data_IF_107350037016
#
_entry.id   IF_107350037016
#
_cell.length_a   1.000
_cell.length_b   1.000
_cell.length_c   1.000
_cell.angle_alpha   90.00
_cell.angle_beta   90.00
_cell.angle_gamma   90.00
#
_symmetry.space_group_name_H-M   'P 1'
#
loop_
_entity.id
_entity.type
_entity.pdbx_description
1 polymer ?
#
# COMPACT_ATOMS: atom_id res chain seq x y z
N UNK A 1 75.59 35.37 35.68
CA UNK A 1 75.08 33.88 36.81
C UNK A 1 74.50 32.92 36.38
N UNK A 2 75.22 31.94 36.04
CA UNK A 2 74.80 30.80 35.21
C UNK A 2 74.16 29.87 35.62
N UNK A 3 72.88 29.55 36.06
CA UNK A 3 72.09 28.50 36.63
C UNK A 3 72.38 27.68 35.48
N UNK A 4 73.57 26.51 35.11
CA UNK A 4 74.28 25.80 35.08
C UNK A 4 72.82 24.24 35.41
N UNK A 5 71.93 23.78 35.15
CA UNK A 5 70.69 22.84 35.21
C UNK A 5 71.72 21.46 35.03
N UNK A 6 71.79 20.72 36.45
CA UNK A 6 72.85 19.59 36.42
C UNK A 6 72.29 18.89 35.10
N UNK A 7 72.86 18.37 35.07
CA UNK A 7 72.55 17.12 33.96
C UNK A 7 71.40 15.74 34.70
N UNK A 8 71.82 15.66 35.75
CA UNK A 8 70.58 14.64 36.33
C UNK A 8 69.58 15.32 36.78
N UNK A 9 69.32 16.60 37.04
CA UNK A 9 68.12 17.84 36.91
C UNK A 9 66.99 17.10 35.37
N UNK A 10 68.09 17.46 34.44
CA UNK A 10 67.40 17.11 33.01
C UNK A 10 66.97 15.99 33.18
N UNK A 11 67.39 14.98 33.16
CA UNK A 11 67.42 13.63 32.92
C UNK A 11 66.18 13.08 34.06
N UNK A 12 66.07 13.83 35.42
CA UNK A 12 64.39 13.32 36.13
C UNK A 12 63.91 14.43 35.43
N UNK A 13 63.69 15.45 34.91
CA UNK A 13 62.53 16.32 34.27
C UNK A 13 61.96 15.38 33.20
N UNK A 14 62.81 14.96 31.95
CA UNK A 14 62.51 14.04 31.29
C UNK A 14 62.23 12.62 31.54
N UNK A 15 62.49 12.41 33.05
CA UNK A 15 61.87 10.97 32.65
C UNK A 15 60.05 11.58 33.41
N UNK A 16 59.83 12.29 34.08
CA UNK A 16 58.58 13.15 34.65
C UNK A 16 57.28 12.89 33.44
N UNK A 17 58.15 13.79 32.60
CA UNK A 17 57.39 14.15 31.13
C UNK A 17 57.11 12.94 30.16
N UNK A 18 58.03 11.87 30.70
CA UNK A 18 57.72 10.73 29.56
C UNK A 18 56.41 9.86 30.46
N UNK A 19 56.54 9.77 31.56
CA UNK A 19 55.51 9.49 32.63
C UNK A 19 54.24 10.13 31.82
N UNK A 20 54.29 11.37 31.95
CA UNK A 20 53.02 12.24 32.31
C UNK A 20 52.76 11.88 30.71
N UNK A 21 53.55 11.41 29.45
CA UNK A 21 53.31 11.82 28.28
C UNK A 21 52.37 9.75 27.54
N UNK A 22 53.55 8.93 28.73
CA UNK A 22 52.48 7.64 29.01
C UNK A 22 51.05 7.45 29.11
N UNK A 23 50.75 8.18 30.44
CA UNK A 23 49.33 8.50 31.09
C UNK A 23 48.30 9.29 30.07
N UNK A 24 49.19 10.37 29.06
CA UNK A 24 48.31 10.58 28.15
C UNK A 24 47.92 9.88 27.04
N UNK A 25 49.00 8.77 26.74
CA UNK A 25 48.00 7.78 25.68
C UNK A 25 47.57 6.78 26.30
N UNK A 26 47.53 6.10 27.58
CA UNK A 26 46.76 5.45 28.15
C UNK A 26 45.11 6.02 28.17
N UNK A 27 45.08 7.52 28.21
CA UNK A 27 43.79 8.14 28.34
C UNK A 27 43.47 8.31 26.81
N UNK A 28 44.02 8.36 25.86
CA UNK A 28 43.87 8.18 24.28
C UNK A 28 43.50 6.88 23.94
N UNK A 29 43.89 5.70 24.29
CA UNK A 29 43.77 4.35 23.94
C UNK A 29 42.39 4.23 24.45
N UNK A 30 41.87 4.48 25.72
CA UNK A 30 40.62 4.25 26.80
C UNK A 30 39.52 4.66 25.94
N UNK A 31 39.31 6.50 25.59
CA UNK A 31 38.61 6.89 25.04
C UNK A 31 38.20 6.89 22.94
N UNK A 32 39.29 6.02 22.56
CA UNK A 32 38.99 5.26 21.17
C UNK A 32 38.66 3.71 20.50
N UNK A 33 39.25 3.27 21.63
CA UNK A 33 39.01 1.52 21.43
C UNK A 33 37.61 1.16 22.22
N UNK A 34 36.51 1.58 23.00
CA UNK A 34 35.35 1.92 23.51
C UNK A 34 34.25 2.66 22.69
N UNK A 35 34.54 3.73 21.71
CA UNK A 35 33.53 3.84 21.26
C UNK A 35 33.43 3.53 19.64
N UNK A 36 34.03 2.78 19.03
CA UNK A 36 34.60 2.47 17.85
C UNK A 36 34.10 1.35 17.44
N UNK A 37 33.76 0.49 18.07
CA UNK A 37 33.42 -1.17 17.95
C UNK A 37 31.96 -1.38 18.22
N UNK A 38 31.39 -0.11 18.63
CA UNK A 38 29.59 -0.39 19.48
C UNK A 38 28.95 0.14 18.15
N UNK A 39 29.39 0.55 17.33
CA UNK A 39 28.46 1.40 16.26
C UNK A 39 28.54 0.69 14.82
N UNK A 40 29.24 -0.31 14.57
CA UNK A 40 29.03 -1.01 14.05
C UNK A 40 27.41 -1.93 13.48
N UNK A 41 26.26 -1.27 13.59
CA UNK A 41 25.09 -1.94 13.25
C UNK A 41 25.18 -2.45 11.71
N UNK A 42 25.55 -3.39 11.56
CA UNK A 42 25.29 -4.20 10.15
C UNK A 42 23.94 -3.24 9.55
N UNK A 43 24.06 -2.83 8.44
CA UNK A 43 22.66 -1.77 7.38
C UNK A 43 21.48 -2.95 7.09
N UNK A 44 21.81 -3.95 7.55
CA UNK A 44 20.56 -5.22 7.41
C UNK A 44 20.14 -5.75 8.65
N UNK A 45 19.52 -4.77 9.56
CA UNK A 45 18.76 -5.79 10.52
C UNK A 45 17.67 -6.40 10.01
N UNK A 46 17.70 -7.63 9.73
CA UNK A 46 16.10 -8.57 9.30
C UNK A 46 15.55 -8.41 10.21
N UNK A 47 14.09 -7.55 10.02
CA UNK A 47 13.50 -7.78 11.28
C UNK A 47 12.43 -9.12 11.07
N UNK A 48 12.79 -10.01 12.00
CA UNK A 48 12.23 -11.54 11.72
C UNK A 48 11.09 -11.60 12.43
N UNK A 49 10.58 -10.72 13.45
CA UNK A 49 9.42 -10.48 13.82
C UNK A 49 9.04 -11.24 15.13
N UNK A 50 10.43 -12.11 15.79
CA UNK A 50 10.42 -12.67 16.56
C UNK A 50 11.17 -11.86 17.81
N UNK A 51 10.76 -12.25 19.20
CA UNK A 51 11.26 -11.70 20.48
C UNK A 51 12.57 -12.57 20.68
N UNK A 52 13.66 -11.56 20.74
CA UNK A 52 14.86 -12.41 20.56
C UNK A 52 15.24 -12.72 22.41
N UNK A 53 13.99 -12.88 22.80
CA UNK A 53 14.60 -12.66 24.14
C UNK A 53 14.35 -14.44 24.83
N UNK A 54 13.81 -15.27 24.51
CA UNK A 54 13.99 -16.53 24.21
C UNK A 54 15.02 -17.76 24.15
N UNK A 55 15.90 -17.07 22.68
CA UNK A 55 16.79 -17.98 22.29
C UNK A 55 18.16 -18.56 23.05
N UNK A 56 18.17 -20.21 22.79
CA UNK A 56 19.19 -20.91 23.52
C UNK A 56 20.56 -20.29 22.97
N UNK A 57 21.04 -19.01 22.66
CA UNK A 57 21.88 -18.26 21.94
C UNK A 57 21.53 -16.92 22.12
N UNK A 58 22.43 -16.58 23.42
CA UNK A 58 22.76 -15.38 23.44
C UNK A 58 24.00 -14.40 22.97
N UNK A 59 23.90 -13.61 22.34
CA UNK A 59 25.18 -12.72 22.27
C UNK A 59 25.46 -11.52 23.25
N UNK A 60 26.67 -11.84 23.56
CA UNK A 60 27.08 -10.63 24.62
C UNK A 60 27.93 -9.25 23.96
N UNK A 61 27.68 -8.36 24.23
CA UNK A 61 28.22 -6.89 23.96
C UNK A 61 29.37 -6.96 23.27
N UNK A 62 30.22 -8.16 23.47
CA UNK A 62 31.51 -8.23 22.53
C UNK A 62 31.42 -9.08 21.35
N UNK A 63 29.85 -9.17 20.76
CA UNK A 63 29.59 -9.85 19.92
C UNK A 63 29.79 -11.69 19.30
N UNK A 64 30.24 -12.09 20.64
CA UNK A 64 30.51 -13.56 20.89
C UNK A 64 28.96 -14.02 21.27
N UNK A 65 29.10 -15.04 20.77
CA UNK A 65 27.43 -15.96 20.67
C UNK A 65 27.77 -16.92 21.76
N UNK A 66 27.34 -17.39 22.72
CA UNK A 66 27.11 -18.20 24.15
C UNK A 66 25.76 -18.82 24.03
N UNK A 67 25.85 -20.18 24.10
CA UNK A 67 24.43 -20.86 24.66
C UNK A 67 24.20 -20.72 26.14
N UNK A 68 23.03 -20.41 26.37
CA UNK A 68 22.04 -20.23 27.88
C UNK A 68 22.35 -21.43 28.43
N UNK A 69 23.56 -21.36 29.24
CA UNK A 69 23.71 -22.65 30.25
C UNK A 69 22.37 -22.79 30.90
N UNK A 70 21.29 -22.38 31.42
CA UNK A 70 20.34 -22.29 32.00
C UNK A 70 19.13 -23.65 31.36
N UNK A 71 19.07 -23.33 29.71
CA UNK A 71 18.48 -24.11 28.70
C UNK A 71 19.41 -25.92 28.68
N UNK A 72 20.73 -25.77 28.63
CA UNK A 72 21.60 -26.58 28.00
C UNK A 72 23.01 -27.01 28.86
N UNK A 73 23.15 -28.20 29.36
CA UNK A 73 23.99 -28.14 30.13
C UNK A 73 24.57 -29.48 29.23
N UNK A 74 25.47 -29.39 28.28
CA UNK A 74 26.44 -30.31 28.21
C UNK A 74 27.48 -30.50 28.70
N UNK A 75 27.24 -31.78 29.98
CA UNK A 75 28.19 -32.29 30.76
C UNK A 75 28.92 -33.83 29.90
N UNK A 76 29.38 -33.97 29.34
CA UNK A 76 30.10 -34.94 28.55
C UNK A 76 29.61 -36.13 28.98
N UNK A 77 28.96 -36.97 30.10
CA UNK A 77 28.78 -37.59 30.57
C UNK A 77 26.91 -37.25 30.76
N UNK A 78 26.46 -38.25 29.58
CA UNK A 78 24.44 -37.90 29.33
C UNK A 78 24.32 -38.68 30.48
N UNK A 79 23.65 -37.85 31.72
CA UNK A 79 23.02 -37.87 32.41
C UNK A 79 21.89 -36.34 32.54
N UNK A 80 20.54 -37.09 32.14
CA UNK A 80 19.95 -35.49 32.26
C UNK A 80 19.13 -35.40 33.59
N UNK A 81 19.38 -34.08 34.04
CA UNK A 81 19.13 -33.63 35.49
C UNK A 81 17.19 -34.38 35.73
N UNK A 82 17.03 -34.85 37.01
CA UNK A 82 15.34 -34.86 36.87
C UNK A 82 14.39 -33.82 37.15
N UNK A 83 15.05 -32.72 37.30
CA UNK A 83 14.51 -31.32 37.63
C UNK A 83 14.08 -30.97 35.78
N UNK A 84 14.32 -31.39 34.94
CA UNK A 84 14.40 -30.72 33.54
C UNK A 84 13.42 -31.25 32.60
N UNK A 85 12.92 -32.38 33.14
CA UNK A 85 11.71 -33.08 32.56
C UNK A 85 10.30 -32.51 32.72
N UNK A 86 10.21 -31.91 33.78
CA UNK A 86 8.72 -30.74 33.75
C UNK A 86 8.92 -29.78 32.47
N UNK A 87 10.63 -29.21 32.51
CA UNK A 87 10.29 -28.37 31.33
C UNK A 87 10.26 -28.67 29.88
N UNK A 88 11.05 -30.22 29.37
CA UNK A 88 10.59 -30.74 28.51
C UNK A 88 9.35 -31.40 28.08
N UNK A 89 8.29 -31.42 28.90
CA UNK A 89 7.03 -32.41 29.10
C UNK A 89 6.53 -30.31 29.03
N UNK A 90 6.21 -29.45 29.06
CA UNK A 90 6.09 -27.89 28.58
C UNK A 90 6.17 -27.70 27.31
N UNK A 91 6.96 -28.29 26.50
CA UNK A 91 7.47 -28.13 25.32
C UNK A 91 6.71 -28.97 24.28
N UNK A 92 5.51 -29.30 24.60
CA UNK A 92 4.77 -29.95 23.61
C UNK A 92 4.74 -28.76 22.27
N UNK A 93 5.54 -29.28 21.70
CA UNK A 93 6.02 -28.09 20.15
C UNK A 93 4.39 -28.67 19.56
N UNK A 94 3.57 -28.17 20.41
CA UNK A 94 1.96 -28.03 19.60
C UNK A 94 2.60 -26.87 18.05
N UNK A 95 2.85 -27.58 16.87
CA UNK A 95 3.46 -26.68 15.66
C UNK A 95 2.59 -25.58 15.63
N UNK A 96 3.47 -24.12 16.26
CA UNK A 96 2.79 -22.73 16.24
C UNK A 96 3.46 -23.00 14.43
N UNK A 97 2.69 -23.37 13.88
CA UNK A 97 2.27 -22.64 12.62
C UNK A 97 2.50 -20.96 12.51
N UNK A 98 3.38 -20.87 12.34
CA UNK A 98 3.24 -19.26 11.69
C UNK A 98 2.80 -19.64 10.41
N UNK A 99 1.41 -18.84 11.12
CA UNK A 99 0.84 -18.17 9.95
C UNK A 99 1.19 -16.96 9.65
N UNK A 100 2.74 -17.06 8.42
CA UNK A 100 2.55 -15.98 7.26
C UNK A 100 1.21 -14.97 7.36
N UNK A 101 1.71 -13.82 7.97
CA UNK A 101 0.02 -12.31 8.14
C UNK A 101 -0.55 -13.76 6.59
N UNK A 102 -1.81 -13.49 6.81
CA UNK A 102 -2.33 -14.38 5.69
C UNK A 102 -2.62 -13.04 4.62
N UNK A 103 -2.63 -13.38 3.33
CA UNK A 103 -2.61 -12.46 2.29
C UNK A 103 -3.80 -12.07 2.21
N UNK A 104 -5.30 -12.39 3.32
CA UNK A 104 -6.63 -11.89 3.60
C UNK A 104 -6.82 -10.71 3.50
N UNK A 105 -5.95 -9.74 3.37
CA UNK A 105 -6.44 -8.33 3.19
C UNK A 105 -6.62 -8.08 2.21
N UNK A 106 -5.21 -8.38 0.97
CA UNK A 106 -5.03 -8.52 -0.53
C UNK A 106 -6.51 -9.18 -1.21
N UNK A 107 -6.60 -10.50 -0.88
CA UNK A 107 -8.19 -11.47 -1.00
C UNK A 107 -9.54 -10.54 -1.18
N UNK A 108 -9.47 -9.25 -0.76
CA UNK A 108 -10.84 -8.48 -1.20
C UNK A 108 -10.54 -7.45 -1.99
N UNK A 109 -9.21 -6.95 -1.95
CA UNK A 109 -9.00 -6.53 -3.08
C UNK A 109 -9.32 -6.62 -4.80
N UNK A 110 -9.51 -8.06 -5.06
CA UNK A 110 -8.93 -8.63 -6.28
C UNK A 110 -10.25 -9.88 -6.46
N UNK A 111 -10.47 -10.25 -7.96
CA UNK A 111 -11.45 -10.69 -8.00
C UNK A 111 -11.52 -12.27 -7.73
N UNK A 112 -10.23 -12.30 -7.63
CA UNK A 112 -9.26 -13.77 -7.21
C UNK A 112 -8.92 -14.56 -8.81
N UNK A 113 -7.62 -15.46 -8.11
CA UNK A 113 -7.27 -16.48 -9.11
C UNK A 113 -8.00 -16.71 -10.47
N UNK A 114 -9.38 -17.46 -10.37
CA UNK A 114 -10.47 -17.83 -11.30
C UNK A 114 -10.80 -16.73 -11.87
N UNK A 115 -10.55 -15.72 -11.82
CA UNK A 115 -10.42 -14.43 -12.32
C UNK A 115 -9.23 -13.69 -12.33
N UNK A 116 -8.37 -13.77 -12.86
CA UNK A 116 -6.83 -13.43 -13.42
C UNK A 116 -6.67 -12.51 -12.24
N UNK A 117 -7.00 -12.32 -10.88
CA UNK A 117 -6.69 -11.67 -10.61
C UNK A 117 -7.45 -10.18 -11.06
N UNK A 118 -8.39 -9.98 -11.09
CA UNK A 118 -9.08 -8.37 -11.82
C UNK A 118 -8.95 -7.88 -10.49
N UNK A 119 -8.46 -6.64 -10.19
CA UNK A 119 -8.46 -5.15 -9.33
C UNK A 119 -9.48 -4.99 -9.35
N UNK A 120 -10.13 -4.60 -8.20
CA UNK A 120 -11.14 -3.67 -7.86
C UNK A 120 -10.67 -2.01 -8.42
N UNK A 121 -10.86 -0.86 -9.40
CA UNK A 121 -10.42 0.25 -9.07
C UNK A 121 -11.30 1.07 -8.39
N UNK A 122 -10.40 2.19 -8.14
CA UNK A 122 -11.84 3.83 -7.58
C UNK A 122 -12.33 3.97 -8.05
N UNK A 123 -13.91 4.38 -8.02
CA UNK A 123 -14.47 4.91 -8.82
C UNK A 123 -14.71 6.58 -8.69
N UNK A 124 -13.81 6.96 -9.45
CA UNK A 124 -13.97 8.02 -9.94
C UNK A 124 -15.09 8.52 -10.53
N UNK A 125 -15.53 10.19 -10.19
CA UNK A 125 -17.02 10.21 -11.11
C UNK A 125 -17.33 10.01 -12.65
N UNK A 126 -16.05 10.66 -13.41
CA UNK A 126 -16.23 9.67 -15.02
C UNK A 126 -16.74 8.34 -15.26
N UNK A 127 -15.67 7.23 -14.16
CA UNK A 127 -16.17 6.20 -14.35
C UNK A 127 -17.78 5.66 -14.21
N UNK A 128 -17.77 6.33 -13.04
CA UNK A 128 -19.58 6.46 -12.54
C UNK A 128 -20.45 6.14 -13.45
N UNK A 129 -20.24 7.98 -13.98
CA UNK A 129 -20.78 8.27 -15.37
C UNK A 129 -20.95 7.04 -16.49
N UNK A 130 -19.82 6.73 -16.49
CA UNK A 130 -20.11 5.85 -17.87
C UNK A 130 -20.65 4.47 -17.64
N UNK A 131 -20.71 3.80 -16.22
CA UNK A 131 -21.22 2.70 -15.83
C UNK A 131 -22.76 2.65 -15.65
N UNK A 132 -23.23 4.04 -14.79
CA UNK A 132 -24.49 4.40 -14.84
C UNK A 132 -25.10 4.07 -16.99
N UNK A 133 -24.31 5.04 -17.31
CA UNK A 133 -24.43 5.46 -19.32
C UNK A 133 -24.76 3.81 -20.08
N UNK A 134 -24.10 2.55 -19.21
CA UNK A 134 -23.75 1.16 -19.76
C UNK A 134 -25.21 1.11 -19.14
N UNK A 135 -25.38 1.13 -17.89
CA UNK A 135 -26.89 0.24 -17.60
C UNK A 135 -27.88 1.01 -18.12
N UNK A 136 -27.84 2.03 -18.55
CA UNK A 136 -29.39 2.40 -19.36
C UNK A 136 -28.80 2.56 -20.82
N UNK A 137 -28.19 2.11 -21.08
CA UNK A 137 -27.72 1.74 -22.82
C UNK A 137 -28.88 1.63 -23.47
N UNK A 138 -29.84 0.66 -23.48
CA UNK A 138 -31.33 0.53 -23.74
C UNK A 138 -32.15 1.78 -24.26
N UNK A 139 -31.81 2.83 -23.09
CA UNK A 139 -32.73 4.37 -23.63
C UNK A 139 -31.45 4.98 -24.76
N UNK A 140 -30.55 4.72 -24.85
CA UNK A 140 -29.19 5.69 -25.98
C UNK A 140 -29.82 5.68 -27.62
N UNK A 141 -29.78 4.38 -27.63
CA UNK A 141 -30.44 4.05 -29.49
C UNK A 141 -31.60 3.49 -29.46
N UNK A 142 -32.86 4.05 -30.02
CA UNK A 142 -34.02 3.59 -30.53
C UNK A 142 -34.43 2.20 -31.11
N UNK A 143 -32.96 2.03 -31.63
CA UNK A 143 -33.11 0.50 -32.75
C UNK A 143 -32.25 -0.50 -32.18
N UNK A 144 -31.57 0.00 -30.78
CA UNK A 144 -30.74 -1.09 -30.52
C UNK A 144 -31.83 -1.65 -28.87
N UNK A 145 -32.51 -2.76 -29.16
CA UNK A 145 -33.02 -3.18 -27.73
C UNK A 145 -32.33 -4.52 -27.35
N UNK A 146 -31.42 -4.14 -25.64
CA UNK A 146 -30.90 -5.40 -25.41
C UNK A 146 -31.38 -5.83 -24.18
N UNK A 147 -31.03 -6.92 -23.87
CA UNK A 147 -31.76 -7.68 -22.28
C UNK A 147 -31.79 -6.84 -21.53
N UNK A 148 -32.54 -6.82 -20.99
CA UNK A 148 -32.77 -5.70 -19.63
C UNK A 148 -31.97 -6.46 -19.01
N UNK A 149 -31.17 -5.52 -17.66
CA UNK A 149 -30.18 -5.86 -16.49
C UNK A 149 -30.41 -5.66 -15.27
N UNK A 150 -30.82 -6.85 -14.78
CA UNK A 150 -31.25 -6.62 -13.12
C UNK A 150 -30.45 -6.55 -12.02
N UNK A 151 -29.44 -6.42 -12.18
CA UNK A 151 -28.28 -5.84 -11.77
C UNK A 151 -28.54 -4.80 -10.54
N UNK A 152 -28.83 -4.80 -9.14
CA UNK A 152 -28.75 -3.89 -8.40
C UNK A 152 -27.88 -2.76 -8.25
N UNK A 153 -26.48 -2.64 -8.31
CA UNK A 153 -25.63 -1.75 -8.43
C UNK A 153 -24.82 -2.25 -9.12
N UNK A 154 -23.64 -0.91 -9.51
CA UNK A 154 -22.34 -1.22 -10.13
C UNK A 154 -21.69 -2.54 -9.58
N UNK A 155 -20.78 -2.56 -11.15
CA UNK A 155 -19.72 -4.13 -10.60
C UNK A 155 -18.86 -3.52 -9.81
N UNK A 156 -18.81 -4.29 -8.40
CA UNK A 156 -17.21 -3.92 -7.62
C UNK A 156 -15.59 -3.97 -8.71
N UNK A 157 -15.99 -5.10 -9.22
CA UNK A 157 -14.71 -5.50 -10.08
C UNK A 157 -14.83 -4.99 -11.78
N UNK A 158 -14.03 -4.46 -12.01
CA UNK A 158 -14.15 -3.75 -13.17
C UNK A 158 -13.17 -3.60 -14.04
N UNK A 159 -12.84 -3.38 -15.24
CA UNK A 159 -11.33 -2.49 -15.90
C UNK A 159 -12.36 -1.83 -16.88
N UNK A 160 -11.44 -0.95 -17.39
CA UNK A 160 -11.79 0.46 -18.47
C UNK A 160 -10.74 -0.42 -19.90
N UNK A 161 -10.64 -0.61 -21.03
CA UNK A 161 -9.98 -0.90 -21.81
C UNK A 161 -10.28 -0.12 -22.73
N UNK A 162 -9.37 -0.23 -24.12
CA UNK A 162 -9.73 0.26 -25.40
C UNK A 162 -9.35 -0.49 -26.65
N UNK A 163 -10.51 -0.61 -27.56
CA UNK A 163 -10.48 -1.49 -28.83
C UNK A 163 -9.41 -1.14 -29.22
N UNK A 164 -8.58 -2.39 -29.88
CA UNK A 164 -7.41 -2.52 -30.24
C UNK A 164 -7.87 -2.58 -31.64
N UNK A 165 -7.99 -1.88 -32.87
CA UNK A 165 -8.59 -2.30 -34.10
C UNK A 165 -7.27 -2.81 -35.08
N UNK A 166 -7.92 -4.23 -35.75
CA UNK A 166 -7.10 -4.88 -36.76
C UNK A 166 -6.50 -3.80 -37.63
N UNK A 167 -5.18 -3.94 -38.26
CA UNK A 167 -5.20 -3.56 -39.19
C UNK A 167 -5.36 -3.99 -41.18
N UNK A 168 -6.21 -5.00 -41.22
CA UNK A 168 -6.89 -5.43 -42.16
C UNK A 168 -8.21 -4.32 -42.71
N UNK A 169 -8.89 -4.12 -41.42
CA UNK A 169 -10.01 -2.81 -41.83
C UNK A 169 -9.76 -1.44 -41.69
N UNK A 170 -9.70 -0.65 -42.35
CA UNK A 170 -9.21 0.63 -42.33
C UNK A 170 -10.82 1.63 -42.06
N UNK A 171 -11.74 1.11 -43.18
CA UNK A 171 -12.75 1.95 -43.38
C UNK A 171 -14.16 2.13 -42.68
N UNK A 172 -14.71 0.94 -42.22
CA UNK A 172 -15.77 0.79 -41.31
C UNK A 172 -15.71 0.26 -40.15
N UNK A 173 -15.17 -0.13 -39.33
CA UNK A 173 -14.99 -0.35 -37.83
C UNK A 173 -14.26 0.41 -37.39
N UNK A 174 -12.80 1.18 -37.90
CA UNK A 174 -12.10 2.18 -37.41
C UNK A 174 -12.76 3.68 -37.24
N UNK A 175 -12.51 4.37 -35.71
CA UNK A 175 -12.64 5.40 -35.48
C UNK A 175 -11.76 6.49 -35.83
N UNK A 176 -12.07 7.42 -36.38
CA UNK A 176 -10.99 8.80 -36.93
C UNK A 176 -10.37 9.50 -35.28
N UNK A 177 -9.23 9.64 -35.57
CA UNK A 177 -8.62 10.30 -34.51
C UNK A 177 -9.34 11.75 -33.33
N UNK A 178 -10.21 12.23 -34.43
CA UNK A 178 -11.33 12.81 -34.15
C UNK A 178 -12.42 12.60 -33.40
N UNK A 179 -12.84 11.28 -33.65
CA UNK A 179 -14.09 10.68 -32.65
C UNK A 179 -13.44 10.01 -31.18
N UNK A 180 -12.25 9.17 -31.68
CA UNK A 180 -12.15 8.93 -30.33
C UNK A 180 -12.10 9.65 -28.88
N UNK A 181 -12.64 9.71 -28.06
CA UNK A 181 -12.35 10.23 -27.06
C UNK A 181 -11.73 9.18 -25.57
N UNK A 182 -11.24 9.65 -24.58
CA UNK A 182 -11.05 9.33 -23.17
C UNK A 182 -12.29 8.23 -22.45
N UNK A 183 -13.45 9.05 -22.80
CA UNK A 183 -14.43 8.29 -21.78
C UNK A 183 -15.48 8.16 -22.66
N UNK A 184 -16.55 6.81 -22.54
CA UNK A 184 -17.64 6.57 -23.63
C UNK A 184 -18.60 7.91 -23.14
N UNK A 185 -18.94 8.51 -22.43
CA UNK A 185 -20.01 9.69 -22.37
C UNK A 185 -19.25 10.78 -23.10
N UNK A 186 -17.73 11.23 -23.33
CA UNK A 186 -17.72 11.87 -23.96
C UNK A 186 -17.76 11.94 -25.97
N UNK A 187 -17.95 10.51 -25.88
CA UNK A 187 -17.48 9.53 -27.37
C UNK A 187 -19.57 10.05 -28.08
N UNK A 188 -20.03 9.70 -27.27
CA UNK A 188 -21.62 9.33 -27.23
C UNK A 188 -22.20 11.01 -27.17
N UNK A 189 -21.75 12.23 -26.33
CA UNK A 189 -21.85 13.71 -26.35
C UNK A 189 -21.81 14.69 -27.86
N UNK A 190 -20.20 13.79 -28.15
CA UNK A 190 -19.56 14.29 -29.53
C UNK A 190 -20.57 13.64 -30.47
N UNK A 191 -21.31 12.81 -30.95
CA UNK A 191 -22.10 12.39 -31.77
C UNK A 191 -23.51 13.68 -32.18
N UNK A 192 -23.26 14.29 -33.18
CA UNK A 192 -24.35 15.30 -33.50
C UNK A 192 -25.81 14.62 -33.14
N UNK A 193 -26.26 13.75 -34.20
CA UNK A 193 -27.29 12.54 -34.42
C UNK A 193 -28.19 12.71 -32.64
N UNK A 194 -27.05 11.66 -32.27
CA UNK A 194 -27.44 11.27 -30.32
C UNK A 194 -27.98 12.53 -29.71
N UNK A 195 -27.16 13.59 -30.04
CA UNK A 195 -27.04 14.70 -29.21
C UNK A 195 -28.75 15.49 -29.82
N UNK A 196 -28.96 15.68 -30.90
CA UNK A 196 -30.02 16.05 -31.37
C UNK A 196 -31.38 15.26 -30.91
N UNK A 197 -31.14 14.26 -30.84
CA UNK A 197 -32.12 13.36 -30.65
C UNK A 197 -32.81 13.38 -29.11
N UNK A 198 -31.44 13.46 -27.98
CA UNK A 198 -31.72 13.34 -26.72
C UNK A 198 -32.45 14.80 -25.79
N UNK A 199 -32.01 16.08 -26.69
CA UNK A 199 -31.96 17.39 -26.71
C UNK A 199 -34.05 17.19 -27.15
N UNK A 200 -34.92 16.80 -28.26
CA UNK A 200 -35.52 16.74 -28.70
C UNK A 200 -36.67 16.02 -27.69
N UNK A 201 -35.96 14.66 -27.20
CA UNK A 201 -36.73 13.75 -26.52
C UNK A 201 -36.76 14.23 -24.57
N UNK A 202 -35.54 15.26 -24.48
CA UNK A 202 -36.28 15.65 -23.17
C UNK A 202 -36.98 16.67 -23.33
N UNK A 203 -36.89 17.65 -24.05
CA UNK A 203 -37.94 18.77 -24.35
C UNK A 203 -38.85 18.20 -24.21
N UNK A 204 -39.27 16.89 -24.77
CA UNK A 204 -40.92 16.12 -25.18
C UNK A 204 -41.73 15.82 -23.36
N UNK A 205 -40.84 15.39 -23.43
CA UNK A 205 -40.79 14.62 -21.69
C UNK A 205 -40.78 15.68 -20.28
N UNK A 206 -39.90 16.82 -20.69
CA UNK A 206 -40.12 18.15 -20.07
C UNK A 206 -41.53 18.85 -19.86
N UNK A 207 -42.40 19.50 -21.42
CA UNK A 207 -43.39 19.29 -21.53
C UNK A 207 -44.26 18.32 -21.42
N UNK A 208 -44.39 17.04 -21.63
CA UNK A 208 -45.22 16.49 -20.94
C UNK A 208 -45.47 16.12 -18.94
N UNK A 209 -44.10 16.15 -18.34
CA UNK A 209 -43.78 16.18 -17.30
C UNK A 209 -44.57 17.55 -16.40
N UNK A 210 -44.59 18.77 -17.60
CA UNK A 210 -45.02 20.07 -17.02
C UNK A 210 -46.50 20.34 -16.74
N UNK A 211 -46.85 19.44 -18.26
CA UNK A 211 -48.42 19.54 -18.24
C UNK A 211 -49.02 19.07 -17.00
N UNK A 212 -49.91 19.81 -16.19
CA UNK A 212 -50.92 19.55 -14.76
C UNK A 212 -49.96 19.99 -13.58
N UNK A 213 -48.84 20.54 -13.89
CA UNK A 213 -48.25 20.95 -12.69
C UNK A 213 -48.83 22.16 -12.72
N UNK A 214 -49.00 22.80 -10.54
CA UNK A 214 -49.29 23.84 -10.56
C UNK A 214 -49.46 25.04 -11.63
N UNK A 215 -48.22 25.73 -12.34
CA UNK A 215 -47.70 26.71 -13.11
C UNK A 215 -48.86 26.83 -14.58
N UNK A 216 -49.19 25.55 -14.74
CA UNK A 216 -50.66 25.40 -15.84
C UNK A 216 -51.12 25.99 -15.11
N UNK A 217 -51.97 25.20 -14.02
CA UNK A 217 -53.32 25.86 -12.95
C UNK A 217 -53.46 26.82 -12.61
N UNK A 218 -52.07 27.69 -12.21
CA UNK A 218 -52.23 29.08 -11.84
C UNK A 218 -52.05 30.04 -13.71
N UNK A 219 -51.66 29.78 -14.65
CA UNK A 219 -51.91 30.36 -16.17
C UNK A 219 -53.21 30.56 -16.26
N UNK A 220 -54.10 29.01 -16.04
CA UNK A 220 -55.51 29.29 -16.45
C UNK A 220 -56.29 30.29 -15.37
N UNK A 221 -55.57 30.31 -14.28
CA UNK A 221 -56.26 30.98 -12.87
C UNK A 221 -56.20 32.50 -13.33
N UNK A 222 -55.17 32.94 -13.97
CA UNK A 222 -54.75 34.32 -14.46
C UNK A 222 -55.19 34.56 -15.64
N UNK A 223 -55.96 33.70 -16.50
CA UNK A 223 -56.22 33.88 -17.68
C UNK A 223 -57.85 34.21 -17.69
N UNK A 224 -58.35 33.81 -16.21
CA UNK A 224 -59.88 33.75 -16.39
C UNK A 224 -60.05 35.51 -15.53
N UNK A 225 -59.01 35.60 -14.93
CA UNK A 225 -58.92 37.19 -13.97
C UNK A 225 -58.95 38.02 -14.72
N UNK A 226 -58.77 37.93 -15.84
CA UNK A 226 -58.20 38.67 -16.97
C UNK A 226 -59.13 39.02 -17.99
N UNK A 227 -60.20 38.10 -17.45
CA UNK A 227 -61.30 38.31 -18.65
C UNK A 227 -62.73 39.22 -18.19
N UNK A 228 -62.26 38.91 -17.07
CA UNK A 228 -63.63 39.93 -15.76
C UNK A 228 -62.90 41.04 -15.41
#
# INVERSE_FOLDING_TARGET
MDNDLSLDDLLLKASENLKKKEKEEEVQKKSNSDSKISNIQSSSQLSTGVDNRNFYLKRNKNGVVKLDSAVVDITENNKINNKNKKALEKVKIEGQSFNLPKEEDKKTETAGSKWFDMPAPEITPEIKLDLQLIKMRNVLDRKRHYKKDESKGLPKYFQVGRIIEDKSEYFSSRLTKKERKNTLLDEIMNDVNSRQYFKRKFNEIQKASQSGIKKSYNKGKKGKKRRN
#
